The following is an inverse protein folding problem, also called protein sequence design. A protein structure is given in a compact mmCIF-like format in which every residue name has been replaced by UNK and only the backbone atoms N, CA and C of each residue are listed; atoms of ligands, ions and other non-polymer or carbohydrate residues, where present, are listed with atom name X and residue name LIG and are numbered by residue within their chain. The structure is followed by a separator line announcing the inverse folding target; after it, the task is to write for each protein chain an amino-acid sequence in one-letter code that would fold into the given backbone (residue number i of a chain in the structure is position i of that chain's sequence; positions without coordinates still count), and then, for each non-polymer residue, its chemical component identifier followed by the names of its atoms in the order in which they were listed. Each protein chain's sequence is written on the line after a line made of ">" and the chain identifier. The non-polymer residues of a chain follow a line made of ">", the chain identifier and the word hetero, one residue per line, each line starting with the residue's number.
data_IF_848836162002
#
_entry.id   IF_848836162002
#
_cell.length_a   1.000
_cell.length_b   1.000
_cell.length_c   1.000
_cell.angle_alpha   90.00
_cell.angle_beta   90.00
_cell.angle_gamma   90.00
#
_symmetry.space_group_name_H-M   'P 1'
#
loop_
_entity.id
_entity.type
_entity.pdbx_description
1 polymer ?
#
# COMPACT_ATOMS: atom_id res chain seq x y z
N UNK A 1 -31.25 2.91 23.96
CA UNK A 1 -31.69 2.22 22.47
C UNK A 1 -30.69 1.60 21.34
N UNK A 2 -30.30 0.66 21.69
CA UNK A 2 -29.15 -0.29 21.07
C UNK A 2 -30.00 -0.67 19.34
N UNK A 3 -29.20 -0.45 18.46
CA UNK A 3 -30.05 -1.31 17.01
C UNK A 3 -27.89 -1.57 16.55
N UNK A 4 -28.08 -3.16 17.59
CA UNK A 4 -26.83 -4.23 17.17
C UNK A 4 -27.61 -4.80 16.20
N UNK A 5 -26.84 -5.00 14.59
CA UNK A 5 -26.92 -5.62 13.75
C UNK A 5 -26.53 -4.11 12.52
N UNK A 6 -25.17 -4.21 11.87
CA UNK A 6 -24.78 -5.82 11.19
C UNK A 6 -23.23 -6.15 11.08
N UNK A 7 -22.55 -7.32 11.83
CA UNK A 7 -21.68 -7.49 12.03
C UNK A 7 -22.10 -8.88 10.67
N UNK A 8 -21.39 -8.39 9.53
CA UNK A 8 -22.16 -9.30 8.56
C UNK A 8 -20.85 -8.97 6.74
N UNK A 9 -19.73 -8.47 7.37
CA UNK A 9 -19.07 -8.70 5.87
C UNK A 9 -17.39 -9.38 6.21
N UNK A 10 -17.04 -10.34 6.84
CA UNK A 10 -15.79 -10.74 7.32
C UNK A 10 -15.08 -10.91 5.28
N UNK A 11 -15.38 -9.60 4.78
CA UNK A 11 -14.63 -9.74 3.25
C UNK A 11 -13.07 -10.66 3.60
N UNK A 12 -12.40 -11.70 3.21
CA UNK A 12 -11.53 -12.57 3.80
C UNK A 12 -10.40 -11.85 3.41
N UNK A 13 -9.07 -12.16 3.47
CA UNK A 13 -7.88 -11.57 3.37
C UNK A 13 -7.73 -10.86 1.75
N UNK A 14 -8.37 -11.06 1.07
CA UNK A 14 -8.63 -10.14 -0.30
C UNK A 14 -9.41 -9.49 -0.72
N UNK A 15 -10.36 -9.36 0.73
CA UNK A 15 -11.57 -8.51 0.49
C UNK A 15 -11.24 -6.63 1.01
N UNK A 16 -10.53 -7.00 2.36
CA UNK A 16 -10.23 -5.48 2.96
C UNK A 16 -8.62 -4.94 2.08
N UNK A 17 -7.68 -6.25 1.97
CA UNK A 17 -6.58 -5.54 1.62
C UNK A 17 -6.57 -5.51 0.34
N UNK A 18 -7.40 -5.85 -0.67
CA UNK A 18 -8.03 -5.71 -2.10
C UNK A 18 -8.42 -4.26 -2.21
N UNK A 19 -9.08 -3.57 -1.60
CA UNK A 19 -9.77 -2.46 -1.48
C UNK A 19 -8.67 -1.74 -1.42
N UNK A 20 -7.85 -1.93 -0.68
CA UNK A 20 -6.60 -0.87 0.09
C UNK A 20 -6.07 -0.94 -1.21
N UNK A 21 -5.61 -2.20 -1.85
CA UNK A 21 -4.42 -2.21 -2.84
C UNK A 21 -4.70 -1.50 -4.14
N UNK A 22 -6.10 -1.07 -4.40
CA UNK A 22 -6.59 -0.66 -5.78
C UNK A 22 -6.62 1.20 -4.87
N UNK A 23 -6.77 1.35 -3.88
CA UNK A 23 -6.60 2.78 -3.28
C UNK A 23 -5.30 3.27 -3.73
N UNK A 24 -4.48 2.48 -2.93
CA UNK A 24 -2.55 2.57 -3.21
C UNK A 24 -2.28 3.27 -4.51
N UNK A 25 -2.84 2.08 -5.37
CA UNK A 25 -2.27 1.99 -6.78
C UNK A 25 -3.05 3.51 -7.69
N UNK A 26 -4.34 3.37 -7.28
CA UNK A 26 -4.68 4.93 -7.51
C UNK A 26 -4.15 5.87 -7.28
N UNK A 27 -4.16 6.45 -6.08
CA UNK A 27 -2.81 7.31 -5.36
C UNK A 27 -1.86 7.48 -6.09
N UNK A 28 -0.55 6.57 -6.32
CA UNK A 28 0.53 6.61 -7.19
C UNK A 28 0.60 6.97 -8.18
N UNK A 29 -0.37 6.00 -8.65
CA UNK A 29 -0.51 6.76 -10.38
C UNK A 29 -1.08 8.41 -10.58
N UNK A 30 -1.57 9.30 -9.55
CA UNK A 30 -2.15 10.52 -9.57
C UNK A 30 -0.85 11.26 -8.80
N UNK A 31 -0.50 11.00 -7.90
CA UNK A 31 1.19 11.45 -7.78
C UNK A 31 2.14 11.74 -8.59
N UNK A 32 2.34 10.54 -9.29
CA UNK A 32 3.13 10.03 -10.06
C UNK A 32 3.01 10.92 -11.44
N UNK A 33 1.73 11.08 -12.33
CA UNK A 33 1.01 12.37 -12.78
C UNK A 33 1.49 13.63 -12.43
N UNK A 34 1.16 13.76 -11.71
CA UNK A 34 1.86 15.50 -11.04
C UNK A 34 2.83 15.53 -10.65
N UNK A 35 3.65 14.50 -10.45
CA UNK A 35 5.24 15.45 -10.48
C UNK A 35 5.57 15.32 -12.07
N UNK A 36 5.23 14.97 -12.55
CA UNK A 36 5.41 14.82 -14.32
C UNK A 36 5.16 16.07 -14.54
N UNK A 37 3.89 16.68 -14.15
CA UNK A 37 3.57 18.31 -14.41
C UNK A 37 4.28 19.39 -14.18
N UNK A 38 4.83 19.15 -12.99
CA UNK A 38 5.35 20.17 -11.78
C UNK A 38 6.48 19.93 -12.36
N UNK A 39 7.12 18.80 -13.08
CA UNK A 39 8.51 19.03 -12.91
C UNK A 39 9.16 18.67 -11.50
N UNK A 40 8.92 18.09 -10.69
CA UNK A 40 9.07 17.50 -9.47
C UNK A 40 10.01 16.45 -9.20
N UNK A 41 10.25 15.91 -10.00
CA UNK A 41 11.00 14.86 -9.97
C UNK A 41 10.02 13.18 -9.48
N UNK A 42 10.83 11.73 -9.13
CA UNK A 42 10.45 11.11 -8.85
C UNK A 42 9.31 11.25 -7.07
N UNK A 43 8.46 10.68 -7.42
CA UNK A 43 7.57 10.39 -5.56
C UNK A 43 8.15 9.46 -4.67
N UNK A 44 8.57 10.30 -3.67
CA UNK A 44 9.66 8.88 -2.71
C UNK A 44 8.38 9.03 -1.81
N UNK A 45 7.59 9.14 -1.56
CA UNK A 45 6.68 9.19 -0.40
C UNK A 45 5.37 10.01 -1.03
N UNK A 46 3.95 9.62 -0.71
CA UNK A 46 2.72 10.24 -0.88
C UNK A 46 1.97 9.63 0.51
N UNK A 47 1.37 10.67 1.56
CA UNK A 47 0.96 10.79 2.84
C UNK A 47 -0.50 11.56 2.39
N UNK A 48 -1.66 10.76 2.95
CA UNK A 48 -3.03 11.22 3.02
C UNK A 48 -3.53 11.47 4.22
N UNK A 49 -3.50 12.59 4.95
CA UNK A 49 -3.90 12.79 6.15
C UNK A 49 -5.27 12.79 6.14
N UNK A 50 -6.53 12.42 6.88
CA UNK A 50 -7.91 12.24 7.36
C UNK A 50 -8.29 12.46 9.00
N UNK A 51 -8.90 12.36 9.44
CA UNK A 51 -9.68 13.02 10.80
C UNK A 51 -9.46 11.54 11.86
N UNK A 52 -9.07 10.57 11.12
CA UNK A 52 -9.22 9.22 11.74
C UNK A 52 -8.38 8.45 11.36
N UNK A 53 -7.18 9.06 10.88
CA UNK A 53 -5.54 8.25 10.32
C UNK A 53 -5.45 8.92 9.48
N UNK A 54 -4.20 7.88 8.46
CA UNK A 54 -3.39 8.04 7.20
C UNK A 54 -3.18 7.05 6.94
N UNK A 55 -3.23 7.49 5.32
CA UNK A 55 -2.80 6.37 3.94
C UNK A 55 -1.26 6.90 3.54
N UNK A 56 -0.69 5.92 3.71
CA UNK A 56 1.22 6.17 3.21
C UNK A 56 1.12 5.67 2.20
N UNK A 57 1.94 5.85 1.45
CA UNK A 57 2.21 4.99 0.24
C UNK A 57 4.03 5.55 0.11
N UNK A 58 4.97 4.18 -0.47
CA UNK A 58 5.95 4.19 -0.76
C UNK A 58 6.41 4.08 -1.99
N UNK A 59 6.87 4.00 -3.04
CA UNK A 59 7.58 3.09 -3.68
C UNK A 59 8.30 1.83 -3.48
N UNK A 60 8.63 1.09 -3.61
CA UNK A 60 9.24 -0.58 -3.41
C UNK A 60 10.61 -0.66 -4.65
N UNK A 61 10.18 -0.49 -5.93
CA UNK A 61 10.62 -0.59 -6.97
C UNK A 61 10.20 -1.40 -7.90
N UNK A 62 10.66 -1.47 -9.11
CA UNK A 62 9.66 -2.63 -10.13
C UNK A 62 8.17 -2.27 -10.67
N UNK A 63 7.75 -1.11 -9.84
CA UNK A 63 6.25 -1.10 -10.26
C UNK A 63 5.66 -1.67 -8.97
N UNK A 64 6.09 -1.92 -7.98
CA UNK A 64 5.89 -2.58 -6.50
C UNK A 64 5.53 -1.24 -5.50
N UNK A 65 4.52 -1.17 -4.58
CA UNK A 65 4.37 -0.64 -3.95
C UNK A 65 4.09 -0.98 -2.40
N UNK A 66 4.04 -0.02 -1.23
CA UNK A 66 4.08 -0.08 0.37
C UNK A 66 2.59 0.42 0.36
N UNK A 67 1.61 0.18 0.65
CA UNK A 67 0.40 0.88 1.02
C UNK A 67 0.50 0.65 2.69
N UNK A 68 0.18 1.76 3.79
CA UNK A 68 -0.02 1.22 4.98
C UNK A 68 -1.15 2.25 5.49
N UNK A 69 -1.95 2.00 6.23
CA UNK A 69 -3.42 2.34 6.75
C UNK A 69 -2.90 2.63 8.19
N UNK A 70 -2.78 3.96 8.49
CA UNK A 70 -2.21 4.20 10.06
C UNK A 70 -3.71 4.94 10.87
N UNK A 71 -3.99 4.35 11.95
CA UNK A 71 -4.80 5.51 12.79
C UNK A 71 -4.26 6.58 13.64
N UNK A 72 -5.37 7.17 14.12
CA UNK A 72 -4.81 8.78 14.37
C UNK A 72 -3.79 8.62 15.34
N UNK A 73 -3.79 7.85 16.53
CA UNK A 73 -2.69 7.70 17.31
C UNK A 73 -1.40 7.51 17.32
N UNK A 74 -1.38 6.76 15.86
CA UNK A 74 0.23 6.92 15.49
C UNK A 74 0.96 7.71 15.49
N UNK A 75 2.72 7.27 15.61
CA UNK A 75 3.56 8.01 15.14
C UNK A 75 3.92 8.01 14.06
N UNK A 76 2.94 9.38 13.00
CA UNK A 76 3.70 8.68 12.01
C UNK A 76 5.27 8.63 11.26
N UNK A 77 5.91 9.62 12.12
CA UNK A 77 7.48 9.73 11.96
C UNK A 77 8.08 8.50 12.13
N UNK A 78 7.43 7.34 13.09
CA UNK A 78 8.29 5.75 13.41
C UNK A 78 7.63 5.19 11.91
N UNK A 79 6.32 5.29 11.93
CA UNK A 79 5.69 4.70 10.67
C UNK A 79 6.50 4.39 9.11
N UNK A 80 6.73 6.05 9.10
CA UNK A 80 7.29 6.62 8.03
C UNK A 80 8.76 5.64 8.12
N UNK A 81 9.71 5.50 9.00
CA UNK A 81 10.79 4.99 9.36
C UNK A 81 10.57 3.90 8.80
N UNK A 82 9.73 2.81 9.74
CA UNK A 82 9.84 1.36 9.21
C UNK A 82 9.61 1.04 8.04
N UNK A 83 9.03 2.01 7.31
CA UNK A 83 8.47 1.77 5.90
C UNK A 83 9.79 2.15 4.93
N UNK A 84 10.35 2.74 5.43
CA UNK A 84 11.63 3.28 4.88
C UNK A 84 12.78 1.80 4.83
N UNK A 85 12.29 1.63 6.16
CA UNK A 85 13.57 0.51 6.23
C UNK A 85 12.94 -0.88 5.84
N UNK A 86 11.62 -1.12 5.52
CA UNK A 86 11.06 -2.33 5.15
C UNK A 86 11.56 -2.22 3.61
N UNK A 87 11.33 -1.19 2.80
CA UNK A 87 11.71 -0.75 1.36
C UNK A 87 12.93 -1.47 1.10
N UNK A 88 13.69 -0.82 1.92
CA UNK A 88 15.60 -0.66 1.59
C UNK A 88 15.81 -2.65 2.08
N UNK A 89 14.84 -3.46 3.06
CA UNK A 89 15.46 -4.48 3.29
C UNK A 89 14.47 -5.70 2.55
N UNK A 90 13.70 -5.58 2.51
CA UNK A 90 12.62 -6.46 2.46
C UNK A 90 12.61 -6.16 0.29
N UNK A 91 12.66 -5.05 -0.28
CA UNK A 91 12.20 -4.42 -1.66
C UNK A 91 12.19 -5.27 -2.52
N UNK A 92 13.65 -5.99 -2.78
CA UNK A 92 14.17 -6.58 -3.45
C UNK A 92 13.31 -8.01 -3.56
N UNK A 93 12.82 -8.68 -2.82
CA UNK A 93 11.76 -9.85 -2.68
C UNK A 93 10.30 -9.84 -2.96
N UNK A 94 10.24 -8.66 -3.55
CA UNK A 94 8.44 -7.52 -3.56
C UNK A 94 8.36 -7.25 -4.63
N UNK A 95 9.01 -7.51 -5.94
CA UNK A 95 8.96 -7.20 -6.96
C UNK A 95 8.03 -7.89 -7.87
N UNK A 96 7.16 -7.53 -8.60
CA UNK A 96 6.56 -7.87 -9.90
C UNK A 96 6.65 -9.55 -10.37
N UNK A 97 7.65 -9.29 -10.93
CA UNK A 97 8.51 -10.31 -11.91
C UNK A 97 8.72 -11.38 -10.70
N UNK A 98 8.94 -11.72 -9.30
CA UNK A 98 9.48 -12.41 -8.43
C UNK A 98 7.92 -13.20 -8.18
N UNK A 99 7.09 -12.34 -8.04
CA UNK A 99 5.34 -12.46 -7.68
C UNK A 99 4.70 -13.32 -8.73
N UNK A 100 5.29 -13.09 -9.71
CA UNK A 100 4.79 -14.16 -11.12
C UNK A 100 5.28 -15.47 -11.46
N UNK A 101 6.18 -15.46 -10.76
CA UNK A 101 7.53 -16.16 -11.11
C UNK A 101 7.17 -17.35 -9.85
N UNK A 102 6.78 -16.86 -8.75
CA UNK A 102 5.80 -18.01 -7.64
C UNK A 102 5.05 -18.10 -8.02
N UNK A 103 3.84 -17.12 -8.13
CA UNK A 103 2.48 -17.98 -8.80
C UNK A 103 2.64 -18.87 -10.01
N UNK A 104 3.36 -18.68 -11.13
CA UNK A 104 3.79 -19.86 -12.21
C UNK A 104 3.94 -20.62 -11.58
N UNK A 105 4.50 -20.71 -10.56
CA UNK A 105 5.57 -22.38 -10.37
C UNK A 105 4.63 -22.67 -9.17
N UNK A 106 3.76 -22.64 -8.25
CA UNK A 106 2.12 -22.94 -7.87
C UNK A 106 1.40 -23.82 -8.55
N UNK A 107 1.02 -22.98 -9.68
CA UNK A 107 0.69 -23.01 -10.75
C UNK A 107 0.59 -24.49 -11.29
N UNK A 108 1.88 -24.91 -11.71
CA UNK A 108 2.58 -25.56 -12.76
C UNK A 108 2.33 -26.97 -11.72
N UNK A 109 1.95 -26.61 -10.19
CA UNK A 109 2.42 -28.17 -9.30
C UNK A 109 1.03 -28.70 -8.97
N UNK A 110 -0.21 -28.21 -9.93
CA UNK A 110 -1.24 -28.87 -9.98
C UNK A 110 -1.51 -29.24 -11.71
#
# INVERSE_FOLDING_TARGET
>A
MRRRGEAGRRRGPRGSSGDLATIVSGVASLTTAASRLTDGGAVRQTMVAMDEGALMVMAIGDGSLLGVHAVADCDMGAVGYQMGLFVGRAGHVLTPELRSELRGAMSARW
#
